data_IF_109178020038
#
_entry.id   IF_109178020038
#
_cell.length_a   1.000
_cell.length_b   1.000
_cell.length_c   1.000
_cell.angle_alpha   90.00
_cell.angle_beta   90.00
_cell.angle_gamma   90.00
#
_symmetry.space_group_name_H-M   'P 1'
#
loop_
_entity.id
_entity.type
_entity.pdbx_description
1 polymer ?
#
# COMPACT_ATOMS: atom_id res chain seq x y z
N UNK A 1 -5.27 0.15 21.48
CA UNK A 1 -5.18 0.64 20.13
C UNK A 1 -6.02 1.41 19.81
N UNK A 2 -5.80 2.94 18.79
CA UNK A 2 -6.93 3.59 18.32
C UNK A 2 -7.73 3.12 17.30
N UNK A 3 -8.38 2.24 17.04
CA UNK A 3 -9.68 1.65 16.04
C UNK A 3 -10.28 2.74 14.96
N UNK A 4 -10.06 4.12 15.22
CA UNK A 4 -10.63 4.89 14.72
C UNK A 4 -9.39 5.36 13.64
N UNK A 5 -7.90 5.05 13.74
CA UNK A 5 -6.80 5.24 12.86
C UNK A 5 -7.01 4.51 11.98
N UNK A 6 -7.01 3.09 12.35
CA UNK A 6 -6.88 2.14 11.39
C UNK A 6 -8.13 2.11 10.26
N UNK A 7 -9.23 2.66 10.57
CA UNK A 7 -10.27 2.50 9.84
C UNK A 7 -10.19 3.46 8.63
N UNK A 8 -10.06 4.79 9.57
CA UNK A 8 -9.69 6.29 8.39
C UNK A 8 -8.49 5.80 7.94
N UNK A 9 -7.12 4.85 7.80
CA UNK A 9 -6.51 4.93 7.01
C UNK A 9 -6.62 3.38 5.83
N UNK A 10 -8.16 2.86 6.44
CA UNK A 10 -8.40 1.94 5.39
C UNK A 10 -9.08 2.19 4.56
N UNK A 11 -10.02 3.17 5.12
CA UNK A 11 -10.80 3.85 3.89
C UNK A 11 -10.20 5.18 3.06
N UNK A 12 -8.80 5.34 3.50
CA UNK A 12 -8.20 6.16 2.24
C UNK A 12 -7.21 5.25 1.64
N UNK A 13 -7.15 4.27 1.68
CA UNK A 13 -5.91 3.11 0.98
C UNK A 13 -7.22 2.88 -0.06
N UNK A 14 -9.12 2.32 0.37
CA UNK A 14 -10.02 2.29 -0.71
C UNK A 14 -9.33 3.18 -1.47
N UNK A 15 -9.55 4.51 -1.38
CA UNK A 15 -9.94 6.17 -2.25
C UNK A 15 -8.48 6.40 -3.23
N UNK A 16 -7.70 5.79 -2.56
CA UNK A 16 -6.42 6.19 -3.42
C UNK A 16 -6.14 6.08 -4.72
N UNK A 17 -6.08 7.44 -5.22
CA UNK A 17 -5.47 7.60 -6.98
C UNK A 17 -4.28 6.77 -7.04
N UNK A 18 -4.08 6.29 -8.93
CA UNK A 18 -2.96 6.37 -9.38
C UNK A 18 -1.64 7.53 -9.11
N UNK A 19 -2.34 8.80 -9.36
CA UNK A 19 -1.58 9.81 -9.37
C UNK A 19 -0.99 10.27 -7.79
N UNK A 20 -1.51 9.50 -6.94
CA UNK A 20 -1.24 9.77 -5.41
C UNK A 20 -0.11 8.72 -5.51
N UNK A 21 -0.42 7.67 -6.00
CA UNK A 21 0.75 6.43 -5.78
C UNK A 21 2.22 7.32 -6.39
N UNK A 22 2.07 7.80 -7.66
CA UNK A 22 2.80 8.25 -8.60
C UNK A 22 3.60 9.60 -8.15
N UNK A 23 2.65 10.07 -7.11
CA UNK A 23 3.58 11.31 -6.22
C UNK A 23 4.29 10.91 -4.93
N UNK A 24 3.48 10.29 -4.26
CA UNK A 24 4.24 8.87 -2.85
C UNK A 24 5.54 8.44 -3.26
N UNK A 25 5.63 7.78 -4.73
CA UNK A 25 6.93 7.05 -5.12
C UNK A 25 7.86 8.13 -5.38
N UNK A 26 7.59 9.05 -6.09
CA UNK A 26 8.62 10.08 -6.29
C UNK A 26 9.28 10.70 -4.84
N UNK A 27 7.92 11.17 -3.99
CA UNK A 27 8.49 11.29 -2.74
C UNK A 27 9.37 10.73 -2.18
N UNK A 28 9.39 9.55 -2.45
CA UNK A 28 10.10 8.03 -2.07
C UNK A 28 11.60 8.10 -2.13
N UNK A 29 11.58 8.34 -3.46
CA UNK A 29 12.78 8.04 -4.40
C UNK A 29 12.48 6.85 -5.15
N UNK A 30 11.74 6.55 -5.74
CA UNK A 30 11.53 5.66 -6.81
C UNK A 30 10.30 5.82 -7.78
N UNK A 31 10.41 5.27 -8.89
CA UNK A 31 10.04 5.58 -10.16
C UNK A 31 8.42 4.41 -10.44
N UNK A 32 7.57 4.61 -10.60
CA UNK A 32 6.56 3.55 -10.84
C UNK A 32 6.00 4.12 -12.22
N UNK A 33 5.80 3.26 -12.96
CA UNK A 33 5.02 4.00 -14.35
C UNK A 33 3.58 3.95 -14.10
N UNK A 34 3.15 4.94 -14.68
CA UNK A 34 1.46 5.07 -14.48
C UNK A 34 0.45 3.58 -14.21
N UNK A 35 0.85 2.60 -15.48
CA UNK A 35 0.52 1.52 -15.43
C UNK A 35 0.49 0.70 -13.87
N UNK A 36 1.84 0.24 -13.84
CA UNK A 36 2.23 -0.15 -12.33
C UNK A 36 1.04 0.50 -11.20
N UNK A 37 1.34 1.97 -11.05
CA UNK A 37 0.33 2.49 -10.13
C UNK A 37 -1.10 2.56 -10.34
N UNK A 38 -1.56 1.87 -11.38
CA UNK A 38 -3.17 2.35 -11.75
C UNK A 38 -3.26 0.48 -11.14
N UNK A 39 -2.77 -0.60 -11.79
CA UNK A 39 -2.80 -1.83 -10.94
C UNK A 39 -2.66 -1.75 -9.38
N UNK A 40 -1.95 -0.96 -8.42
CA UNK A 40 -1.76 -0.72 -7.02
C UNK A 40 -3.08 0.09 -6.86
N UNK A 41 -3.65 0.85 -7.55
CA UNK A 41 -4.58 1.36 -7.14
C UNK A 41 -6.38 0.78 -7.15
N UNK A 42 -5.87 -0.20 -7.97
CA UNK A 42 -6.92 -1.14 -8.37
C UNK A 42 -7.08 -2.10 -7.78
N UNK A 43 -5.78 -2.81 -7.09
CA UNK A 43 -5.91 -4.03 -6.11
C UNK A 43 -6.36 -2.92 -4.89
N UNK A 44 -5.81 -1.76 -4.33
CA UNK A 44 -6.16 -1.45 -3.26
C UNK A 44 -7.66 -0.79 -3.07
N UNK A 45 -8.35 -0.53 -3.69
CA UNK A 45 -9.60 -0.41 -4.20
C UNK A 45 -10.42 -1.31 -3.52
N UNK A 46 -10.50 -2.92 -4.30
CA UNK A 46 -10.61 -3.90 -4.38
C UNK A 46 -10.67 -4.79 -2.81
N UNK A 47 -9.52 -4.89 -2.38
CA UNK A 47 -8.99 -6.02 -1.58
C UNK A 47 -9.59 -5.37 -0.65
N UNK A 48 -9.86 -6.41 0.68
CA UNK A 48 -10.00 -6.96 1.47
C UNK A 48 -9.40 -6.85 3.29
N UNK A 49 -8.49 -7.35 2.64
CA UNK A 49 -6.94 -7.87 3.37
C UNK A 49 -6.93 -6.35 4.44
N UNK A 50 -6.86 -7.03 5.63
CA UNK A 50 -5.99 -6.05 6.37
C UNK A 50 -4.58 -5.68 6.54
N UNK A 51 -4.12 -4.23 6.03
CA UNK A 51 -2.63 -3.98 5.73
C UNK A 51 -1.71 -3.93 7.36
N UNK A 52 -2.57 -4.10 8.32
CA UNK A 52 -2.06 -4.18 9.75
C UNK A 52 -1.84 -5.00 10.22
N UNK A 53 -2.16 -5.56 9.99
CA UNK A 53 -2.07 -7.36 10.10
C UNK A 53 -0.84 -8.37 9.05
N UNK A 54 0.13 -8.08 9.71
CA UNK A 54 1.65 -9.00 8.96
C UNK A 54 1.17 -10.09 8.14
N UNK A 55 0.41 -11.38 8.51
CA UNK A 55 -0.08 -12.54 7.41
C UNK A 55 -0.88 -11.98 6.37
N UNK A 56 -1.84 -11.39 6.54
CA UNK A 56 -2.78 -10.34 5.78
C UNK A 56 -1.97 -9.68 4.63
N UNK A 57 -0.96 -8.62 5.46
CA UNK A 57 -0.33 -8.10 4.56
C UNK A 57 1.04 -8.65 3.59
N UNK A 58 0.97 -9.49 3.86
CA UNK A 58 2.17 -10.98 2.93
C UNK A 58 0.80 -11.37 2.35
N UNK A 59 -0.38 -11.74 2.23
CA UNK A 59 -1.42 -12.12 1.48
C UNK A 59 -1.45 -11.01 0.46
N UNK A 60 -1.72 -9.71 0.87
CA UNK A 60 -1.83 -8.60 -0.23
C UNK A 60 -0.33 -8.70 -1.26
N UNK A 61 0.79 -8.44 -1.01
CA UNK A 61 1.57 -8.61 -1.58
C UNK A 61 1.97 -10.06 -2.48
N UNK A 62 1.63 -11.12 -2.13
CA UNK A 62 1.03 -12.43 -3.03
C UNK A 62 0.29 -12.34 -3.97
N UNK A 63 -1.21 -11.63 -3.33
CA UNK A 63 -1.96 -11.20 -4.66
C UNK A 63 -1.38 -10.63 -5.35
N UNK A 64 -1.42 -9.45 -4.98
CA UNK A 64 -0.44 -8.09 -6.06
C UNK A 64 0.43 -8.93 -7.20
N UNK A 65 1.49 -9.82 -6.58
CA UNK A 65 2.67 -10.63 -7.78
C UNK A 65 1.25 -11.47 -8.66
N UNK A 66 0.27 -11.78 -8.41
CA UNK A 66 -0.29 -12.53 -9.25
C UNK A 66 -0.88 -11.51 -10.30
N UNK A 67 -0.86 -10.53 -10.39
CA UNK A 67 -1.86 -9.69 -11.53
C UNK A 67 -0.69 -8.89 -11.81
N UNK A 68 0.69 -8.18 -10.72
CA UNK A 68 1.56 -7.48 -11.43
C UNK A 68 3.02 -8.05 -11.18
N UNK A 69 3.84 -7.50 -12.45
CA UNK A 69 5.35 -8.12 -11.85
C UNK A 69 5.67 -8.19 -10.31
N UNK A 70 7.03 -9.04 -10.27
CA UNK A 70 8.01 -8.69 -9.23
C UNK A 70 8.08 -7.47 -8.93
N UNK A 71 8.67 -6.94 -9.82
CA UNK A 71 9.52 -5.66 -9.16
C UNK A 71 8.41 -4.38 -8.83
N UNK A 72 6.80 -4.18 -9.72
CA UNK A 72 6.22 -3.51 -9.17
C UNK A 72 5.64 -4.13 -7.43
N UNK A 73 5.51 -5.34 -7.33
CA UNK A 73 5.29 -5.55 -5.89
C UNK A 73 6.44 -5.19 -4.63
N UNK A 74 7.81 -5.29 -5.29
CA UNK A 74 8.83 -4.48 -4.50
C UNK A 74 8.67 -2.98 -4.04
N UNK A 75 8.04 -2.09 -5.05
CA UNK A 75 7.69 -0.98 -4.93
C UNK A 75 6.83 -0.65 -4.42
N UNK A 76 5.80 -1.57 -4.39
CA UNK A 76 4.53 -1.48 -3.40
C UNK A 76 4.80 -1.24 -2.25
N UNK A 77 5.74 -2.99 -1.54
CA UNK A 77 5.75 -2.98 -0.35
C UNK A 77 6.65 -2.02 0.12
N UNK A 78 7.48 -1.29 -0.64
CA UNK A 78 8.83 -0.11 -0.28
C UNK A 78 7.52 0.98 -0.18
N UNK A 79 7.01 1.39 -1.08
CA UNK A 79 5.62 2.37 -0.85
C UNK A 79 4.86 2.38 0.41
N UNK A 80 4.32 1.32 0.96
CA UNK A 80 3.44 1.16 2.32
C UNK A 80 4.44 1.46 3.37
N UNK A 81 5.45 0.45 3.48
CA UNK A 81 6.75 0.61 4.47
C UNK A 81 7.25 2.61 3.92
N UNK A 82 7.35 2.99 3.75
CA UNK A 82 7.76 4.75 3.84
C UNK A 82 6.74 5.18 4.19
N UNK A 83 5.95 4.77 3.70
CA UNK A 83 4.36 5.57 4.05
C UNK A 83 3.92 5.60 5.23
N UNK A 84 4.10 4.43 5.88
CA UNK A 84 4.21 3.77 7.31
C UNK A 84 4.95 4.84 8.58
N UNK A 85 6.20 4.73 7.72
CA UNK A 85 7.09 5.21 8.58
C UNK A 85 7.19 6.81 8.88
N UNK A 86 7.24 7.17 7.50
CA UNK A 86 7.30 8.66 7.14
C UNK A 86 6.15 9.45 8.46
N UNK A 87 4.79 8.79 8.41
CA UNK A 87 3.73 9.45 8.96
C UNK A 87 3.39 8.75 10.42
N UNK A 88 4.91 8.55 11.00
CA UNK A 88 4.53 7.61 12.18
C UNK A 88 3.36 6.33 12.84
N UNK A 89 3.06 5.90 11.60
CA UNK A 89 2.22 5.27 11.28
C UNK A 89 2.62 3.44 12.00
N UNK A 90 3.83 3.61 12.33
CA UNK A 90 4.63 2.39 12.71
C UNK A 90 3.74 1.27 13.78
N UNK A 91 3.63 2.01 14.39
CA UNK A 91 2.55 1.52 15.95
C UNK A 91 1.12 0.52 15.65
N UNK A 92 0.87 0.91 14.07
CA UNK A 92 -0.36 0.35 13.52
C UNK A 92 0.22 -1.01 13.25
N UNK A 93 1.36 -1.55 12.89
CA UNK A 93 1.15 -2.92 12.31
C UNK A 93 1.46 -3.49 13.52
N UNK A 94 0.91 -4.54 13.01
CA UNK A 94 1.04 -5.88 14.18
C UNK A 94 2.42 -6.86 13.46
N UNK A 95 2.83 -7.34 14.32
CA UNK A 95 4.29 -8.69 14.42
C UNK A 95 3.64 -9.76 14.40
#
# INVERSE_FOLDING_TARGET
MSVFIKEFVKNKLKQVTSEEILYYARQYGFHLTHAEAQEISNFLRTNTLDPFKKRERIKMMQQLAMITDPATVKKTEKLLMELVERHGLGYLLED
#
